data_IF_616573185623
#
_entry.id   IF_616573185623
#
_cell.length_a   1.000
_cell.length_b   1.000
_cell.length_c   1.000
_cell.angle_alpha   90.00
_cell.angle_beta   90.00
_cell.angle_gamma   90.00
#
_symmetry.space_group_name_H-M   'P 1'
#
loop_
_entity.id
_entity.type
_entity.pdbx_description
1 polymer ?
#
# COMPACT_ATOMS: atom_id res chain seq x y z
N UNK A 1 -13.54 1.77 20.64
CA UNK A 1 -13.05 1.98 19.97
C UNK A 1 -12.58 2.75 18.50
N UNK A 2 -11.88 3.38 17.58
CA UNK A 2 -12.39 3.38 16.09
C UNK A 2 -12.38 2.96 15.29
N UNK A 3 -13.02 2.15 14.91
CA UNK A 3 -12.31 1.11 13.62
C UNK A 3 -11.81 1.50 12.38
N UNK A 4 -11.62 2.61 12.22
CA UNK A 4 -10.74 3.29 11.21
C UNK A 4 -9.07 3.59 11.41
N UNK A 5 -9.20 3.96 12.98
CA UNK A 5 -8.30 4.06 13.76
C UNK A 5 -7.35 2.59 13.58
N UNK A 6 -8.22 1.68 14.14
CA UNK A 6 -7.63 0.12 14.30
C UNK A 6 -6.91 -0.11 12.75
N UNK A 7 -7.79 0.18 11.64
CA UNK A 7 -7.41 -0.75 10.36
C UNK A 7 -6.03 0.02 9.58
N UNK A 8 -6.04 1.44 9.67
CA UNK A 8 -5.18 2.50 9.86
C UNK A 8 -3.69 1.32 10.54
N UNK A 9 -3.93 1.46 11.92
CA UNK A 9 -2.96 0.64 13.08
C UNK A 9 -2.32 -0.18 12.28
N UNK A 10 -3.24 -1.31 11.72
CA UNK A 10 -3.21 -2.47 11.57
C UNK A 10 -1.85 -2.77 10.01
N UNK A 11 -2.29 -1.84 9.09
CA UNK A 11 -1.61 -1.56 8.31
C UNK A 11 -0.21 -0.96 8.60
N UNK A 12 -0.03 -0.12 9.17
CA UNK A 12 1.25 0.11 9.82
C UNK A 12 1.50 -0.99 10.46
N UNK A 13 1.48 -1.64 11.29
CA UNK A 13 2.19 -2.67 11.79
C UNK A 13 2.64 -3.80 10.60
N UNK A 14 2.05 -4.27 10.03
CA UNK A 14 1.49 -5.00 8.65
C UNK A 14 2.32 -4.97 8.02
N UNK A 15 3.17 -3.42 7.48
CA UNK A 15 4.25 -3.07 6.79
C UNK A 15 5.62 -3.15 7.60
N UNK A 16 5.46 -2.81 8.89
CA UNK A 16 6.58 -2.82 9.40
C UNK A 16 7.08 -4.09 9.50
N UNK A 17 6.41 -5.07 9.91
CA UNK A 17 6.69 -6.34 9.99
C UNK A 17 7.27 -7.31 9.00
N UNK A 18 6.25 -6.72 7.99
CA UNK A 18 6.77 -7.06 6.03
C UNK A 18 8.43 -6.38 5.99
N UNK A 19 9.13 -5.51 6.25
CA UNK A 19 10.43 -5.42 6.49
C UNK A 19 11.02 -5.90 8.17
N UNK A 20 10.64 -6.30 8.43
CA UNK A 20 11.42 -6.87 9.62
C UNK A 20 12.09 -5.71 10.52
N UNK A 21 10.78 -5.00 10.68
CA UNK A 21 11.74 -3.37 11.73
C UNK A 21 10.73 -4.12 12.68
N UNK A 22 10.97 -3.44 14.07
CA UNK A 22 10.50 -3.26 15.51
C UNK A 22 10.51 -2.20 15.52
N UNK A 23 9.43 -1.36 16.49
CA UNK A 23 8.72 -0.53 17.04
C UNK A 23 9.64 0.79 16.95
N UNK A 24 10.94 0.01 17.85
CA UNK A 24 11.53 0.76 18.22
C UNK A 24 12.67 1.57 16.97
N UNK A 25 12.86 0.61 15.59
CA UNK A 25 13.75 0.97 14.43
C UNK A 25 12.57 2.02 13.61
N UNK A 26 11.56 1.56 13.54
CA UNK A 26 10.46 2.45 12.73
C UNK A 26 10.65 3.62 13.48
N UNK A 27 10.11 4.00 14.64
CA UNK A 27 9.69 5.01 15.32
C UNK A 27 11.14 5.80 15.39
N UNK A 28 12.59 5.66 15.29
CA UNK A 28 13.52 6.23 15.23
C UNK A 28 13.55 6.75 13.55
N UNK A 29 13.53 6.06 12.58
CA UNK A 29 13.73 6.34 11.43
C UNK A 29 12.46 7.52 10.82
N UNK A 30 11.38 7.42 11.44
CA UNK A 30 9.94 8.17 11.34
C UNK A 30 10.44 9.75 12.39
N UNK A 31 11.35 9.58 12.81
CA UNK A 31 11.76 10.60 13.96
C UNK A 31 10.58 10.80 14.63
N UNK A 32 9.64 9.41 15.42
CA UNK A 32 8.63 9.81 15.90
C UNK A 32 8.88 8.97 17.51
N UNK A 33 7.92 9.14 18.51
CA UNK A 33 8.25 7.95 20.19
C UNK A 33 8.08 7.30 19.12
N UNK A 34 8.74 6.24 20.26
CA UNK A 34 8.02 4.42 20.36
C UNK A 34 6.42 4.25 21.06
N UNK A 35 6.26 5.25 21.96
CA UNK A 35 4.67 5.44 22.38
C UNK A 35 4.08 5.73 21.55
N UNK A 36 4.44 6.79 20.45
CA UNK A 36 3.33 7.36 19.56
C UNK A 36 2.73 6.38 18.36
N UNK A 37 4.42 5.52 18.22
CA UNK A 37 3.98 4.50 17.21
C UNK A 37 3.34 3.50 17.36
N UNK A 38 2.99 2.88 18.58
CA UNK A 38 2.77 1.85 19.15
C UNK A 38 0.84 2.26 19.37
N UNK A 39 1.30 3.62 19.84
CA UNK A 39 -0.63 4.12 20.23
C UNK A 39 -1.56 4.05 18.54
N UNK A 40 -0.13 4.54 17.28
CA UNK A 40 -1.39 4.44 16.53
C UNK A 40 -1.39 2.87 15.39
N UNK A 41 -0.19 2.25 16.27
CA UNK A 41 -0.21 0.72 15.87
C UNK A 41 -1.58 0.03 16.26
N UNK A 42 -2.02 0.54 17.67
CA UNK A 42 -2.89 -0.08 18.84
C UNK A 42 -4.20 0.34 18.28
N UNK A 43 -4.31 1.54 17.69
CA UNK A 43 -5.57 2.14 17.18
C UNK A 43 -6.15 3.29 18.11
N UNK A 44 -5.07 3.67 19.11
CA UNK A 44 -6.14 4.74 20.47
C UNK A 44 -5.22 5.84 19.79
N UNK A 45 -4.79 5.96 18.96
CA UNK A 45 -4.14 7.62 18.30
C UNK A 45 -4.19 7.72 16.61
N UNK A 46 -4.92 8.57 16.79
CA UNK A 46 -4.45 8.99 15.25
C UNK A 46 -3.02 9.46 14.70
N UNK A 47 -2.54 9.35 13.10
CA UNK A 47 -1.77 9.92 12.65
C UNK A 47 -1.87 11.43 12.73
N UNK A 48 -0.90 12.01 12.85
CA UNK A 48 -0.99 13.78 12.16
C UNK A 48 -0.20 13.54 10.75
N UNK A 49 -0.45 14.50 9.88
CA UNK A 49 0.00 14.62 8.90
C UNK A 49 1.40 14.31 8.60
N UNK A 50 2.24 14.86 9.56
CA UNK A 50 3.54 14.75 9.45
C UNK A 50 3.45 13.60 9.59
N UNK A 51 3.23 12.83 10.28
CA UNK A 51 3.68 11.23 11.21
C UNK A 51 3.39 10.26 9.73
N UNK A 52 2.18 10.77 9.15
CA UNK A 52 1.66 9.75 8.08
C UNK A 52 2.81 10.09 7.04
N UNK A 53 3.16 11.09 6.96
CA UNK A 53 4.15 10.91 5.47
C UNK A 53 5.76 10.66 6.19
N UNK A 54 5.99 10.94 7.35
CA UNK A 54 7.15 9.90 7.88
C UNK A 54 7.22 8.63 7.80
N UNK A 55 5.66 7.85 8.34
CA UNK A 55 5.60 6.72 8.32
C UNK A 55 5.69 6.06 7.35
N UNK A 56 5.01 6.81 6.25
CA UNK A 56 4.42 6.28 4.42
C UNK A 56 5.41 5.92 4.28
N UNK A 57 7.03 7.36 4.46
CA UNK A 57 8.36 7.45 3.40
C UNK A 57 9.15 5.85 4.64
N UNK A 58 9.20 6.23 5.56
CA UNK A 58 9.97 4.80 6.11
C UNK A 58 9.97 3.66 5.96
N UNK A 59 8.39 3.12 5.58
CA UNK A 59 8.50 1.72 5.10
C UNK A 59 8.17 1.96 3.59
N UNK A 60 8.14 2.91 2.81
CA UNK A 60 8.15 3.10 1.57
C UNK A 60 7.02 2.37 0.91
N UNK A 61 5.68 2.76 1.75
CA UNK A 61 4.23 2.24 1.07
C UNK A 61 3.64 3.97 0.83
N UNK A 62 2.79 3.71 0.03
CA UNK A 62 2.11 4.70 -0.30
C UNK A 62 1.14 5.32 0.84
N UNK A 63 0.83 6.68 1.07
CA UNK A 63 -0.18 6.69 2.10
C UNK A 63 -1.13 6.58 2.20
N UNK A 64 -2.10 6.65 0.60
CA UNK A 64 -3.37 6.00 -0.05
C UNK A 64 -3.76 4.49 0.89
N UNK A 65 -2.47 3.63 0.75
CA UNK A 65 -2.31 2.26 1.19
C UNK A 65 -2.59 2.31 2.47
N UNK A 66 -2.02 3.22 3.32
CA UNK A 66 -2.02 3.31 5.09
C UNK A 66 -3.57 3.65 5.27
N UNK A 67 -4.33 4.32 4.52
CA UNK A 67 -5.36 5.43 4.98
C UNK A 67 -6.67 4.97 4.37
N UNK A 68 -6.99 4.17 3.44
CA UNK A 68 -7.72 3.91 2.41
C UNK A 68 -8.20 2.30 2.64
N UNK A 69 -9.45 2.19 2.45
CA UNK A 69 -9.76 0.73 2.48
C UNK A 69 -10.16 -0.11 0.99
N UNK A 70 -8.89 -0.75 0.59
CA UNK A 70 -8.51 -0.87 -0.70
C UNK A 70 -9.24 -2.53 -0.63
N UNK A 71 -10.48 -2.53 -1.61
CA UNK A 71 -10.72 -3.46 -2.27
C UNK A 71 -9.68 -4.51 -1.84
N UNK A 72 -10.69 -5.65 -1.27
CA UNK A 72 -9.36 -6.75 -0.96
C UNK A 72 -8.59 -7.96 -2.22
N UNK A 73 -9.48 -7.81 -3.02
CA UNK A 73 -9.39 -8.47 -4.22
C UNK A 73 -8.64 -7.75 -4.83
N UNK A 74 -8.78 -6.21 -5.52
CA UNK A 74 -8.02 -5.71 -6.45
C UNK A 74 -6.57 -5.43 -5.96
N UNK A 75 -6.34 -5.39 -4.76
CA UNK A 75 -4.72 -5.99 -3.74
C UNK A 75 -3.92 -6.46 -4.00
N UNK A 76 -5.11 -7.91 -3.99
CA UNK A 76 -4.41 -9.37 -3.98
C UNK A 76 -3.73 -9.42 -5.61
N UNK A 77 -4.38 -9.18 -6.57
CA UNK A 77 -4.08 -9.38 -8.11
C UNK A 77 -2.72 -7.95 -8.28
N UNK A 78 -2.95 -7.13 -7.72
CA UNK A 78 -2.11 -6.16 -8.26
C UNK A 78 -0.43 -6.72 -7.49
N UNK A 79 -0.46 -7.12 -6.45
CA UNK A 79 0.35 -7.76 -5.54
C UNK A 79 0.93 -8.90 -6.67
N UNK A 80 0.16 -9.81 -7.01
CA UNK A 80 0.34 -10.80 -7.65
C UNK A 80 1.59 -10.25 -8.97
N UNK A 81 0.43 -9.86 -9.74
CA UNK A 81 1.33 -9.16 -10.63
C UNK A 81 2.99 -8.28 -10.66
N UNK A 82 2.73 -7.85 -9.17
CA UNK A 82 3.87 -7.05 -8.99
C UNK A 82 4.94 -8.16 -8.77
N UNK A 83 4.89 -9.21 -8.20
CA UNK A 83 5.65 -10.32 -7.61
C UNK A 83 6.02 -10.68 -9.26
N UNK A 84 5.43 -10.76 -10.27
CA UNK A 84 6.10 -11.42 -11.42
C UNK A 84 6.52 -10.28 -12.22
N UNK A 85 6.18 -9.31 -11.94
CA UNK A 85 7.50 -8.00 -12.70
C UNK A 85 8.61 -8.29 -12.14
N UNK A 86 8.98 -8.27 -10.97
CA UNK A 86 10.48 -8.58 -10.40
C UNK A 86 11.29 -9.21 -11.06
N UNK A 87 10.94 -10.36 -11.29
CA UNK A 87 11.92 -11.15 -12.35
C UNK A 87 11.93 -10.85 -13.89
N UNK A 88 11.31 -10.01 -14.57
CA UNK A 88 11.42 -9.58 -15.41
C UNK A 88 12.62 -8.15 -16.13
N UNK A 89 13.15 -8.18 -17.25
CA UNK A 89 14.29 -6.93 -17.36
C UNK A 89 13.40 -5.89 -17.32
N UNK A 90 13.99 -4.89 -17.65
CA UNK A 90 13.07 -3.35 -17.63
C UNK A 90 12.56 -3.35 -19.18
N UNK A 91 13.36 -3.70 -20.25
CA UNK A 91 12.70 -4.10 -21.58
C UNK A 91 11.12 -4.82 -21.58
N UNK A 92 11.38 -5.92 -20.83
CA UNK A 92 10.43 -6.88 -20.56
C UNK A 92 8.87 -6.44 -20.21
N UNK A 93 9.51 -5.27 -19.07
CA UNK A 93 8.46 -4.78 -17.99
C UNK A 93 7.90 -3.72 -18.67
N UNK A 94 8.73 -3.07 -20.09
CA UNK A 94 7.89 -2.14 -20.51
C UNK A 94 6.74 -2.73 -21.80
N UNK A 95 7.22 -4.11 -22.12
CA UNK A 95 6.78 -5.02 -23.26
C UNK A 95 5.00 -5.25 -22.62
N UNK A 96 5.18 -5.37 -21.18
CA UNK A 96 4.15 -5.97 -20.85
C UNK A 96 3.16 -4.67 -20.41
N UNK A 97 3.73 -3.41 -19.77
CA UNK A 97 2.95 -3.01 -19.79
C UNK A 97 2.30 -1.88 -21.14
N UNK A 98 2.82 -2.25 -22.35
CA UNK A 98 1.93 -2.32 -23.66
C UNK A 98 1.12 -3.03 -23.82
N UNK A 99 1.32 -4.28 -23.78
CA UNK A 99 0.11 -5.26 -23.50
C UNK A 99 -0.68 -5.22 -23.12
N UNK A 100 -0.96 -4.58 -21.27
CA UNK A 100 -1.60 -4.39 -20.79
C UNK A 100 -2.60 -3.07 -20.96
N UNK A 101 -2.07 -2.50 -21.71
CA UNK A 101 -2.95 -1.03 -21.84
C UNK A 101 -3.49 -1.33 -23.40
N UNK A 102 -3.11 -2.06 -24.18
CA UNK A 102 -4.21 -2.83 -25.16
C UNK A 102 -5.24 -3.80 -24.67
N UNK A 103 -4.73 -4.21 -24.11
CA UNK A 103 -6.07 -5.07 -23.17
C UNK A 103 -7.02 -4.36 -22.64
N UNK A 104 -6.38 -3.78 -21.97
CA UNK A 104 -7.62 -2.31 -21.27
C UNK A 104 -8.11 -1.84 -22.43
N UNK A 105 -7.74 -1.52 -23.26
CA UNK A 105 -8.42 -0.89 -24.69
C UNK A 105 -9.71 -1.41 -25.06
N UNK A 106 -9.22 -2.84 -25.06
CA UNK A 106 -10.13 -4.27 -25.76
C UNK A 106 -11.31 -4.41 -24.94
N UNK A 107 -10.96 -4.27 -23.53
CA UNK A 107 -11.73 -4.98 -22.66
C UNK A 107 -12.79 -3.78 -22.70
N UNK A 108 -12.78 -2.17 -22.71
CA UNK A 108 -13.44 -1.06 -22.97
C UNK A 108 -13.91 -1.05 -24.06
N UNK A 109 -13.69 -1.30 -24.91
CA UNK A 109 -14.86 -1.34 -26.58
C UNK A 109 -15.82 -2.62 -26.32
N UNK A 110 -15.71 -3.51 -25.36
CA UNK A 110 -16.47 -4.85 -25.31
C UNK A 110 -17.34 -4.44 -24.55
N UNK A 111 -17.26 -3.76 -23.15
CA UNK A 111 -17.77 -3.25 -21.87
C UNK A 111 -19.09 -1.98 -23.16
N UNK A 112 -17.88 -1.25 -23.90
CA UNK A 112 -19.21 -0.17 -24.57
C UNK A 112 -20.25 -0.83 -25.68
N UNK A 113 -19.91 -2.06 -26.19
CA UNK A 113 -20.79 -3.10 -26.88
C UNK A 113 -21.87 -3.61 -26.51
N UNK A 114 -21.39 -4.18 -25.62
CA UNK A 114 -22.88 -4.60 -23.97
C UNK A 114 -23.61 -3.46 -23.71
N UNK A 115 -23.27 -2.57 -23.68
CA UNK A 115 -24.31 -1.55 -23.27
C UNK A 115 -24.97 -0.71 -24.31
N UNK A 116 -24.87 -1.14 -25.37
CA UNK A 116 -26.20 -0.97 -26.38
C UNK A 116 -27.12 -1.54 -26.49
#
# INVERSE_FOLDING_TARGET
>A
MDTELMKIGSRVKQARLAKHLTQMQLAEVAGISVSFLSNIENGRQSMNLRALIAISDALNVSADWLIKDIPHSASRIAEEIESELVSCTPKEREAILELVQLMKKSLTSIKESCNE
#
